data_IF_356334347004
#
_entry.id   IF_356334347004
#
_cell.length_a   1.000
_cell.length_b   1.000
_cell.length_c   1.000
_cell.angle_alpha   90.00
_cell.angle_beta   90.00
_cell.angle_gamma   90.00
#
_symmetry.space_group_name_H-M   'P 1'
#
loop_
_entity.id
_entity.type
_entity.pdbx_description
1 polymer ?
#
# COMPACT_ATOMS: atom_id res chain seq x y z
N UNK A 1 1.76 -14.05 14.09
CA UNK A 1 0.89 -15.10 13.76
C UNK A 1 1.11 -16.21 14.48
N UNK A 2 2.26 -17.24 14.28
CA UNK A 2 2.21 -18.56 14.64
C UNK A 2 2.53 -18.27 16.88
N UNK A 3 3.43 -17.62 16.86
CA UNK A 3 4.02 -17.24 18.02
C UNK A 3 2.88 -16.89 18.80
N UNK A 4 2.41 -15.68 18.06
CA UNK A 4 0.85 -14.94 18.49
C UNK A 4 -0.50 -15.77 19.15
N UNK A 5 -0.29 -16.43 18.38
CA UNK A 5 -1.49 -17.94 18.36
C UNK A 5 -1.10 -18.99 18.72
N UNK A 6 0.00 -18.87 19.33
CA UNK A 6 0.92 -20.62 20.34
C UNK A 6 0.23 -21.62 19.46
N UNK A 7 0.95 -21.18 18.14
CA UNK A 7 0.57 -22.66 17.24
C UNK A 7 2.03 -22.80 16.21
N UNK A 8 2.21 -24.19 16.52
CA UNK A 8 3.24 -24.16 15.26
C UNK A 8 3.11 -24.25 13.87
N UNK A 9 4.25 -23.38 13.39
CA UNK A 9 4.08 -22.79 12.35
C UNK A 9 3.69 -24.33 11.34
N UNK A 10 3.95 -25.48 11.01
CA UNK A 10 3.49 -26.35 10.37
C UNK A 10 1.73 -26.02 10.47
N UNK A 11 1.47 -25.87 11.46
CA UNK A 11 0.08 -25.80 11.89
C UNK A 11 -0.91 -24.47 10.68
N UNK A 12 0.01 -23.38 11.43
CA UNK A 12 -0.76 -21.90 10.62
C UNK A 12 -0.21 -22.56 8.75
N UNK A 13 0.88 -22.84 7.96
CA UNK A 13 1.18 -23.40 7.29
C UNK A 13 0.00 -24.07 6.29
N UNK A 14 -0.36 -25.36 7.30
CA UNK A 14 -1.85 -26.37 6.59
C UNK A 14 -3.10 -24.90 6.85
N UNK A 15 -2.99 -24.46 7.54
CA UNK A 15 -4.79 -23.43 7.44
C UNK A 15 -4.44 -22.94 6.34
N UNK A 16 -3.33 -21.70 6.12
CA UNK A 16 -3.37 -21.15 4.61
C UNK A 16 -3.62 -21.66 3.38
N UNK A 17 -2.66 -23.31 3.59
CA UNK A 17 -3.16 -23.79 2.23
C UNK A 17 -4.31 -24.11 2.61
N UNK A 18 -5.07 -24.69 3.26
CA UNK A 18 -6.58 -24.94 3.69
C UNK A 18 -7.52 -24.02 3.15
N UNK A 19 -7.65 -22.82 3.21
CA UNK A 19 -7.87 -21.66 2.94
C UNK A 19 -7.71 -20.75 1.59
N UNK A 20 -6.71 -20.98 1.06
CA UNK A 20 -5.93 -20.71 -0.09
C UNK A 20 -5.35 -19.50 0.30
N UNK A 21 -4.97 -18.98 1.20
CA UNK A 21 -4.93 -17.42 1.99
C UNK A 21 -3.05 -17.68 1.43
N UNK A 22 -2.55 -16.23 1.57
CA UNK A 22 -1.45 -15.45 0.54
C UNK A 22 -1.07 -14.45 1.41
N UNK A 23 -0.65 -14.95 2.54
CA UNK A 23 -0.29 -13.33 3.15
C UNK A 23 0.76 -12.25 2.66
N UNK A 24 1.30 -12.75 1.81
CA UNK A 24 2.78 -12.21 1.25
C UNK A 24 1.90 -11.50 -0.15
N UNK A 25 0.12 -11.35 -0.29
CA UNK A 25 -0.40 -10.93 -0.90
C UNK A 25 -1.26 -9.84 -0.51
N UNK A 26 -1.17 -9.52 0.86
CA UNK A 26 -1.47 -8.24 1.50
C UNK A 26 -1.08 -7.43 0.65
N UNK A 27 -2.39 -6.65 0.24
CA UNK A 27 -2.71 -5.50 -0.18
C UNK A 27 -2.67 -4.69 0.88
N UNK A 28 -1.25 -4.51 1.30
CA UNK A 28 -1.65 -2.98 2.62
C UNK A 28 -1.32 -1.77 1.52
N UNK A 29 -2.63 -1.45 2.11
CA UNK A 29 -2.62 0.15 1.59
C UNK A 29 -1.41 1.32 2.75
N UNK A 30 -0.29 1.70 1.51
CA UNK A 30 0.77 2.50 2.73
C UNK A 30 -0.32 3.96 2.01
N UNK A 31 -1.00 4.19 3.38
CA UNK A 31 -0.86 5.43 3.41
C UNK A 31 0.61 6.25 4.08
N UNK A 32 0.55 7.58 3.65
CA UNK A 32 1.60 8.54 4.25
C UNK A 32 1.23 8.70 5.36
N UNK A 33 2.62 9.07 6.60
CA UNK A 33 1.82 10.04 7.86
C UNK A 33 2.35 11.09 7.62
N UNK A 34 2.65 11.50 6.57
CA UNK A 34 2.77 13.33 6.14
C UNK A 34 1.07 14.06 6.92
N UNK A 35 1.32 14.51 7.79
CA UNK A 35 0.24 15.80 8.18
C UNK A 35 -0.48 16.22 7.37
N UNK A 36 0.45 16.61 6.58
CA UNK A 36 -0.42 17.36 5.30
C UNK A 36 -0.67 16.45 3.77
N UNK A 37 -1.20 15.22 3.95
CA UNK A 37 -1.32 13.73 3.11
C UNK A 37 -2.38 14.20 2.44
N UNK A 38 -3.21 14.60 3.08
CA UNK A 38 -5.01 15.08 2.47
C UNK A 38 -5.06 16.10 1.61
N UNK A 39 -4.33 17.16 2.26
CA UNK A 39 -4.31 18.71 1.26
C UNK A 39 -3.84 18.28 0.10
N UNK A 40 -2.38 17.72 0.37
CA UNK A 40 -1.61 16.98 -0.94
C UNK A 40 -2.27 16.33 -2.00
N UNK A 41 -2.72 15.19 -1.19
CA UNK A 41 -3.90 14.52 -2.94
C UNK A 41 -4.38 15.08 -3.65
N UNK A 42 -5.61 16.41 -2.55
CA UNK A 42 -6.29 17.26 -3.23
C UNK A 42 -5.65 18.44 -4.34
N UNK A 43 -4.80 18.69 -3.93
CA UNK A 43 -3.98 19.71 -4.74
C UNK A 43 -3.49 18.85 -6.06
N UNK A 44 -2.90 17.55 -5.97
CA UNK A 44 -2.72 16.66 -7.13
C UNK A 44 -3.87 16.27 -8.07
N UNK A 45 -4.54 16.04 -7.44
CA UNK A 45 -6.11 15.08 -8.25
C UNK A 45 -6.59 16.35 -8.70
N UNK A 46 -6.59 17.51 -8.08
CA UNK A 46 -7.05 19.02 -8.64
C UNK A 46 -6.21 19.16 -10.35
N UNK A 47 -4.83 18.78 -10.55
CA UNK A 47 -4.49 19.27 -11.32
C UNK A 47 -4.88 18.12 -12.73
N UNK A 48 -5.69 17.00 -12.34
CA UNK A 48 -6.47 16.11 -13.15
C UNK A 48 -7.74 16.63 -13.79
N UNK A 49 -8.67 17.03 -12.89
CA UNK A 49 -9.65 17.60 -12.55
C UNK A 49 -9.82 19.07 -13.52
N UNK A 50 -8.97 19.99 -13.22
CA UNK A 50 -9.20 21.36 -13.79
C UNK A 50 -7.96 21.80 -14.17
N UNK A 51 -7.24 21.35 -14.87
CA UNK A 51 -5.74 21.37 -15.32
C UNK A 51 -5.58 22.78 -15.88
N UNK A 52 -4.78 23.74 -15.67
CA UNK A 52 -4.16 24.50 -16.37
C UNK A 52 -3.73 24.93 -17.66
N UNK A 53 -3.51 25.96 -18.52
CA UNK A 53 -3.79 25.95 -19.76
C UNK A 53 -2.32 25.23 -19.93
N UNK A 54 -2.21 24.57 -20.98
CA UNK A 54 -0.82 23.65 -21.49
C UNK A 54 0.04 23.66 -20.00
N UNK A 55 -0.73 22.42 -18.89
CA UNK A 55 0.46 22.17 -17.67
C UNK A 55 0.69 20.88 -18.02
N UNK A 56 1.81 20.49 -17.66
CA UNK A 56 2.84 19.38 -17.56
C UNK A 56 2.93 18.89 -16.29
N UNK A 57 2.65 17.49 -15.94
CA UNK A 57 2.61 16.89 -14.51
C UNK A 57 3.90 15.50 -14.59
N UNK A 58 4.81 16.23 -13.99
CA UNK A 58 6.20 15.44 -14.19
C UNK A 58 6.34 14.54 -12.67
N UNK A 59 6.26 13.41 -12.84
CA UNK A 59 5.79 12.12 -11.17
C UNK A 59 7.46 10.96 -11.70
N UNK A 60 7.98 11.73 -10.68
CA UNK A 60 9.44 10.88 -10.26
C UNK A 60 8.85 9.44 -9.10
N UNK A 61 9.06 8.53 -9.04
CA UNK A 61 8.72 7.46 -7.85
C UNK A 61 10.29 7.27 -7.67
N UNK A 62 10.74 6.93 -6.21
CA UNK A 62 12.28 6.41 -6.01
C UNK A 62 11.65 5.23 -4.99
N UNK A 63 11.87 4.32 -5.92
CA UNK A 63 11.72 2.60 -5.47
C UNK A 63 13.20 2.44 -4.85
N UNK A 64 13.39 2.54 -3.56
CA UNK A 64 14.34 2.02 -2.42
C UNK A 64 14.80 0.48 -2.86
N UNK A 65 15.90 -0.19 -3.32
CA UNK A 65 15.96 -1.43 -3.47
C UNK A 65 16.04 -1.46 -2.02
N UNK A 66 15.23 -3.05 -1.61
CA UNK A 66 15.45 -3.94 -0.83
C UNK A 66 15.94 -4.99 -0.66
#
# INVERSE_FOLDING_TARGET
MAREMKLSQTAVTRIWRAFGLQPQRQETFKLSSDPMFVDKVRDIVGLYLDPPLKAMVLCVDEKSQI
#
